data_IF_042909208845
#
_entry.id   IF_042909208845
#
_cell.length_a   1.000
_cell.length_b   1.000
_cell.length_c   1.000
_cell.angle_alpha   90.00
_cell.angle_beta   90.00
_cell.angle_gamma   90.00
#
_symmetry.space_group_name_H-M   'P 1'
#
loop_
_entity.id
_entity.type
_entity.pdbx_description
1 polymer ?
#
# COMPACT_ATOMS: atom_id res chain seq x y z
N UNK A 1 -13.34 10.52 -1.71
CA UNK A 1 -12.98 11.19 -3.00
C UNK A 1 -12.45 9.77 -3.42
N UNK A 2 -13.23 9.24 -4.66
CA UNK A 2 -12.81 8.52 -5.20
C UNK A 2 -11.68 8.86 -6.09
N UNK A 3 -10.55 8.21 -6.18
CA UNK A 3 -8.82 8.47 -6.41
C UNK A 3 -9.32 7.41 -8.28
N UNK A 4 -8.73 8.22 -9.13
CA UNK A 4 -8.56 7.76 -10.82
C UNK A 4 -8.28 6.84 -10.69
N UNK A 5 -7.88 5.67 -11.39
CA UNK A 5 -7.04 4.31 -11.45
C UNK A 5 -5.40 4.93 -11.54
N UNK A 6 -5.07 5.77 -12.43
CA UNK A 6 -3.46 6.75 -12.49
C UNK A 6 -3.54 7.00 -10.78
N UNK A 7 -4.14 7.98 -10.18
CA UNK A 7 -3.23 8.13 -9.19
C UNK A 7 -3.56 6.95 -8.27
N UNK A 8 -4.25 5.89 -8.03
CA UNK A 8 -4.51 5.06 -7.28
C UNK A 8 -3.12 3.43 -7.49
N UNK A 9 -2.86 3.55 -8.51
CA UNK A 9 -1.47 3.20 -9.40
C UNK A 9 0.05 4.21 -8.72
N UNK A 10 -0.23 5.17 -8.87
CA UNK A 10 1.25 5.74 -8.48
C UNK A 10 0.99 5.58 -6.94
N UNK A 11 -0.17 5.55 -6.42
CA UNK A 11 0.25 5.61 -4.72
C UNK A 11 0.69 4.38 -4.52
N UNK A 12 0.31 3.17 -5.18
CA UNK A 12 0.30 2.00 -4.82
C UNK A 12 2.11 1.57 -5.52
N UNK A 13 2.46 2.34 -6.11
CA UNK A 13 4.17 2.30 -6.68
C UNK A 13 4.73 2.86 -5.53
N UNK A 14 4.37 3.90 -4.55
CA UNK A 14 5.21 4.53 -4.10
C UNK A 14 4.87 4.29 -2.30
N UNK A 15 3.92 2.98 -2.42
CA UNK A 15 3.62 2.16 -0.88
C UNK A 15 4.82 1.35 -1.31
N UNK A 16 5.00 0.30 -2.61
CA UNK A 16 5.76 -0.49 -2.86
C UNK A 16 7.37 -0.07 -2.65
N UNK A 17 7.59 1.18 -2.94
CA UNK A 17 8.99 1.86 -2.92
C UNK A 17 9.50 1.58 -1.22
N UNK A 18 8.15 2.32 -0.87
CA UNK A 18 8.52 2.54 0.86
C UNK A 18 8.38 1.12 1.46
N UNK A 19 7.87 -0.23 1.16
CA UNK A 19 7.53 -1.15 1.59
C UNK A 19 8.87 -2.20 1.20
N UNK A 20 10.09 -1.99 0.00
CA UNK A 20 11.29 -2.39 -0.22
C UNK A 20 12.15 -1.71 0.38
N UNK A 21 11.99 -0.51 1.00
CA UNK A 21 13.27 -0.06 2.09
C UNK A 21 12.92 -0.26 3.48
N UNK A 22 11.94 -0.62 3.75
CA UNK A 22 11.53 -1.12 4.89
C UNK A 22 11.42 -2.70 5.32
N UNK A 23 11.17 -3.30 4.11
CA UNK A 23 11.71 -4.96 4.49
C UNK A 23 13.30 -5.11 4.12
N UNK A 24 13.96 -4.23 3.46
CA UNK A 24 15.45 -4.00 3.07
C UNK A 24 15.83 -4.01 4.90
N UNK A 25 14.96 -3.16 5.24
CA UNK A 25 15.69 -2.59 6.77
C UNK A 25 16.05 -3.40 7.68
N UNK A 26 14.26 -4.47 7.86
CA UNK A 26 13.76 -5.71 8.67
C UNK A 26 14.48 -6.46 8.18
N UNK A 27 15.29 -7.73 9.08
CA UNK A 27 15.91 -8.93 8.26
C UNK A 27 14.42 -9.94 8.91
N UNK A 28 13.65 -9.52 9.78
CA UNK A 28 12.43 -10.44 10.41
C UNK A 28 11.19 -10.27 8.89
N UNK A 29 11.17 -9.28 8.37
CA UNK A 29 10.22 -9.17 7.07
C UNK A 29 10.82 -10.16 6.07
N UNK A 30 11.99 -10.42 5.62
CA UNK A 30 12.73 -10.62 4.56
C UNK A 30 12.74 -12.37 4.99
N UNK A 31 12.84 -12.99 6.09
CA UNK A 31 12.72 -14.04 7.22
C UNK A 31 11.23 -14.76 6.86
N UNK A 32 9.98 -13.99 6.80
CA UNK A 32 8.96 -14.51 6.73
C UNK A 32 8.57 -15.08 4.68
N UNK A 33 9.19 -14.12 4.24
CA UNK A 33 8.65 -14.39 2.42
C UNK A 33 7.82 -13.63 2.02
N UNK A 34 7.50 -12.90 3.04
CA UNK A 34 6.29 -11.59 3.25
C UNK A 34 6.80 -10.89 1.96
N UNK A 35 5.92 -11.06 0.91
CA UNK A 35 6.00 -9.21 -0.47
C UNK A 35 6.43 -8.09 -0.28
N UNK A 36 6.72 -7.62 -0.74
CA UNK A 36 7.34 -5.55 -0.67
C UNK A 36 6.16 -5.47 -0.38
N UNK A 37 5.32 -5.65 -1.63
CA UNK A 37 3.96 -5.21 -1.45
C UNK A 37 3.00 -4.97 -0.68
N UNK A 38 3.01 -6.34 0.50
CA UNK A 38 2.07 -6.47 1.43
C UNK A 38 2.51 -5.62 2.34
N UNK A 39 4.00 -5.19 2.68
CA UNK A 39 4.66 -4.32 3.80
C UNK A 39 4.33 -2.99 3.16
N UNK A 40 4.80 -2.78 2.73
CA UNK A 40 4.32 -1.29 1.53
C UNK A 40 2.49 -0.74 2.09
N UNK A 41 1.88 -1.64 1.34
CA UNK A 41 0.24 -1.97 1.64
C UNK A 41 0.21 -1.33 2.94
N UNK A 42 0.59 -2.01 4.13
CA UNK A 42 0.09 -2.39 5.56
C UNK A 42 0.74 -1.07 6.12
N UNK A 43 1.67 -0.31 5.67
CA UNK A 43 2.51 1.31 6.12
C UNK A 43 1.47 2.23 5.63
N UNK A 44 0.63 2.06 4.37
CA UNK A 44 -0.11 3.16 3.71
C UNK A 44 -1.94 2.98 4.91
N UNK A 45 -2.26 1.87 4.90
CA UNK A 45 -2.97 1.83 5.43
C UNK A 45 -3.09 1.74 6.88
N UNK A 46 -2.13 2.09 7.77
CA UNK A 46 -1.69 2.44 9.11
C UNK A 46 -1.98 4.12 8.76
N UNK A 47 -0.88 4.86 7.77
CA UNK A 47 -1.60 6.29 7.74
C UNK A 47 -2.62 6.42 6.98
N UNK A 48 -3.56 5.92 6.38
CA UNK A 48 -4.55 5.95 6.20
C UNK A 48 -5.87 5.78 7.01
N UNK A 49 -5.17 5.04 8.41
CA UNK A 49 -6.33 4.87 9.05
C UNK A 49 -6.26 5.87 10.06
N UNK A 50 -5.24 6.52 10.34
CA UNK A 50 -4.64 7.62 11.30
C UNK A 50 -5.00 9.24 10.86
N UNK A 51 -5.00 9.35 9.10
CA UNK A 51 -5.87 10.85 8.46
C UNK A 51 -7.77 10.35 8.91
N UNK A 52 -8.08 8.85 8.60
CA UNK A 52 -9.52 8.69 8.37
C UNK A 52 -10.24 9.14 10.27
N UNK A 53 -9.57 8.91 10.94
CA UNK A 53 -9.57 9.05 12.75
C UNK A 53 -9.36 10.66 12.66
N UNK A 54 -8.54 11.15 12.38
CA UNK A 54 -8.36 12.60 12.47
C UNK A 54 -9.28 13.54 11.91
N UNK A 55 -9.44 13.00 10.55
CA UNK A 55 -9.85 14.13 8.97
C UNK A 55 -11.02 13.45 8.90
N UNK A 56 -11.56 11.84 9.11
CA UNK A 56 -12.69 11.87 8.42
C UNK A 56 -13.00 11.58 6.94
N UNK A 57 -11.49 11.76 6.22
CA UNK A 57 -11.96 11.37 4.25
C UNK A 57 -11.28 10.23 4.81
N UNK A 58 -12.16 9.34 3.63
CA UNK A 58 -12.01 8.44 3.67
C UNK A 58 -11.43 8.07 2.33
N UNK A 59 -10.58 7.75 1.76
CA UNK A 59 -10.21 7.28 0.11
C UNK A 59 -10.37 6.15 0.09
N UNK A 60 -10.90 5.96 -0.99
CA UNK A 60 -11.20 4.99 -1.98
C UNK A 60 -10.49 4.47 -2.74
N UNK A 61 -9.69 3.63 -2.80
CA UNK A 61 -8.61 3.53 -3.92
C UNK A 61 -9.68 2.44 -4.97
N UNK A 62 -9.54 2.57 -6.65
CA UNK A 62 -10.11 1.79 -7.41
C UNK A 62 -9.67 0.41 -7.50
N UNK A 63 -11.05 -0.23 -7.39
CA UNK A 63 -11.09 -1.63 -7.19
C UNK A 63 -10.73 -2.50 -8.28
N UNK A 64 -10.97 -1.93 -9.41
CA UNK A 64 -10.37 -2.59 -10.89
C UNK A 64 -8.83 -2.93 -10.75
N UNK A 65 -8.19 -2.08 -10.18
CA UNK A 65 -7.19 -2.34 -10.09
C UNK A 65 -6.67 -3.26 -8.76
N UNK A 66 -7.46 -3.41 -7.92
CA UNK A 66 -6.77 -4.28 -6.74
C UNK A 66 -6.47 -5.86 -7.50
N UNK A 67 -7.53 -6.40 -8.24
CA UNK A 67 -7.33 -7.45 -8.84
C UNK A 67 -6.00 -7.92 -9.51
N UNK A 68 -5.65 -6.81 -10.32
CA UNK A 68 -4.65 -6.76 -11.21
C UNK A 68 -3.68 -7.02 -10.11
N UNK A 69 -3.18 -6.09 -9.08
CA UNK A 69 -2.25 -5.97 -8.61
C UNK A 69 -2.43 -7.29 -7.67
N UNK A 70 -3.26 -8.05 -6.76
CA UNK A 70 -2.92 -8.97 -6.90
C UNK A 70 -2.42 -10.50 -7.85
N UNK A 71 -2.95 -10.32 -8.92
CA UNK A 71 -2.36 -11.31 -10.11
C UNK A 71 -0.81 -10.84 -10.38
N UNK A 72 -0.61 -9.68 -10.10
CA UNK A 72 0.97 -9.42 -10.82
C UNK A 72 1.90 -9.77 -9.32
N UNK A 73 1.85 -9.80 -7.85
CA UNK A 73 2.19 -9.98 -7.22
C UNK A 73 2.12 -11.52 -6.35
#
# INVERSE_FOLDING_TARGET
MILDASYTLLVACIALLIGMFVVKFTPFLQKNHIPEAVVGGFIVAIVLLIIDKTSGYSFTFDASLQSLLMLTF
#
